data_IF_543771974687
#
_entry.id   IF_543771974687
#
_cell.length_a   1.000
_cell.length_b   1.000
_cell.length_c   1.000
_cell.angle_alpha   90.00
_cell.angle_beta   90.00
_cell.angle_gamma   90.00
#
_symmetry.space_group_name_H-M   'P 1'
#
loop_
_entity.id
_entity.type
_entity.pdbx_description
1 polymer ?
#
# COMPACT_ATOMS: atom_id res chain seq x y z
N UNK A 1 5.68 53.06 20.71
CA UNK A 1 5.71 51.93 19.66
C UNK A 1 4.14 51.25 19.95
N UNK A 2 3.48 51.08 19.26
CA UNK A 2 3.24 50.51 17.96
C UNK A 2 2.15 50.80 17.38
N UNK A 3 1.88 51.32 15.91
CA UNK A 3 0.90 51.93 15.36
C UNK A 3 1.82 52.17 13.67
N UNK A 4 2.30 50.75 13.19
CA UNK A 4 2.95 50.59 12.16
C UNK A 4 2.39 49.03 10.90
N UNK A 5 1.43 48.60 11.63
CA UNK A 5 0.45 47.73 10.95
C UNK A 5 -0.47 47.68 9.68
N UNK A 6 -0.99 48.54 9.67
CA UNK A 6 -2.43 49.19 8.72
C UNK A 6 -2.02 50.36 8.15
N UNK A 7 -1.26 49.90 6.97
CA UNK A 7 -1.02 51.15 5.96
C UNK A 7 -1.07 50.82 4.42
N UNK A 8 -1.30 49.35 4.23
CA UNK A 8 -1.42 48.91 2.81
C UNK A 8 -1.95 47.53 2.78
N UNK A 9 -3.66 47.46 2.93
CA UNK A 9 -4.33 45.97 2.81
C UNK A 9 -3.87 45.77 1.39
N UNK A 10 -3.77 46.10 0.64
CA UNK A 10 -2.90 45.98 -0.77
C UNK A 10 -1.96 44.70 -0.51
N UNK A 11 -1.12 44.80 0.27
CA UNK A 11 0.05 44.25 0.81
C UNK A 11 -0.12 42.60 1.01
N UNK A 12 -0.94 42.76 2.06
CA UNK A 12 -1.75 41.64 2.80
C UNK A 12 -2.57 40.74 1.60
N UNK A 13 -3.46 41.48 0.50
CA UNK A 13 -4.14 40.97 -0.63
C UNK A 13 -2.99 40.39 -1.30
N UNK A 14 -2.06 41.15 -1.88
CA UNK A 14 -1.17 40.60 -2.86
C UNK A 14 0.28 39.49 -2.32
N UNK A 15 0.29 39.75 -0.83
CA UNK A 15 0.50 38.14 0.19
C UNK A 15 -0.38 36.77 -0.21
N UNK A 16 -1.76 37.59 0.24
CA UNK A 16 -2.42 36.19 0.39
C UNK A 16 -2.93 35.57 -1.59
N UNK A 17 -2.74 36.49 -2.33
CA UNK A 17 -2.53 36.13 -3.71
C UNK A 17 -1.29 35.11 -4.10
N UNK A 18 -0.54 35.80 -3.63
CA UNK A 18 0.93 34.78 -4.26
C UNK A 18 1.29 33.67 -2.86
N UNK A 19 0.63 33.22 -1.93
CA UNK A 19 0.58 32.40 -1.13
C UNK A 19 -0.56 31.25 -1.76
N UNK A 20 -1.63 31.90 -2.41
CA UNK A 20 -2.57 31.05 -3.21
C UNK A 20 -1.97 30.19 -4.08
N UNK A 21 -1.46 31.12 -5.10
CA UNK A 21 -0.46 30.79 -6.45
C UNK A 21 1.03 29.76 -5.82
N UNK A 22 1.02 29.98 -5.01
CA UNK A 22 2.26 28.85 -4.63
C UNK A 22 1.76 27.60 -4.06
N UNK A 23 0.56 28.00 -3.19
CA UNK A 23 0.15 26.49 -2.88
C UNK A 23 -0.82 25.67 -3.91
N UNK A 24 -1.12 26.66 -5.14
CA UNK A 24 -1.45 26.18 -6.65
C UNK A 24 -0.41 25.62 -7.24
N UNK A 25 0.94 26.32 -7.23
CA UNK A 25 2.05 25.52 -7.89
C UNK A 25 2.54 24.11 -7.38
N UNK A 26 2.73 24.03 -6.07
CA UNK A 26 2.90 22.76 -5.24
C UNK A 26 1.75 22.17 -5.30
N UNK A 27 0.50 22.25 -5.63
CA UNK A 27 -0.42 20.83 -5.62
C UNK A 27 -0.58 20.30 -7.21
N UNK A 28 -0.36 21.48 -8.29
CA UNK A 28 0.07 20.96 -9.44
C UNK A 28 1.51 20.21 -9.63
N UNK A 29 2.69 20.81 -8.88
CA UNK A 29 3.78 19.64 -9.10
C UNK A 29 3.68 18.10 -8.61
N UNK A 30 2.66 18.29 -7.86
CA UNK A 30 1.78 16.14 -7.39
C UNK A 30 1.12 15.72 -8.04
N UNK A 31 0.38 16.14 -9.43
CA UNK A 31 -0.17 15.76 -10.81
C UNK A 31 0.57 15.36 -11.79
N UNK A 32 1.84 16.03 -11.98
CA UNK A 32 2.83 15.17 -13.33
C UNK A 32 3.59 14.86 -13.53
N UNK A 33 3.48 13.49 -13.02
CA UNK A 33 4.48 12.45 -13.57
C UNK A 33 3.57 11.30 -14.27
N UNK A 34 3.55 11.88 -15.37
CA UNK A 34 3.02 11.47 -16.57
C UNK A 34 3.03 11.81 -17.60
N UNK A 35 4.59 11.70 -18.07
CA UNK A 35 5.09 12.36 -19.33
C UNK A 35 5.20 10.88 -20.28
N UNK A 36 5.40 11.28 -21.61
CA UNK A 36 4.74 9.96 -22.50
C UNK A 36 6.11 9.31 -23.04
N UNK A 37 5.89 8.31 -23.32
CA UNK A 37 6.93 7.58 -24.33
C UNK A 37 7.99 7.68 -25.39
N UNK A 38 8.81 8.75 -25.41
CA UNK A 38 9.22 8.75 -26.46
C UNK A 38 11.20 8.75 -26.16
N UNK A 39 11.68 8.05 -26.43
CA UNK A 39 12.90 7.38 -26.94
C UNK A 39 13.83 8.22 -26.09
N UNK A 40 15.10 8.09 -24.98
CA UNK A 40 16.25 8.28 -25.07
C UNK A 40 16.69 7.91 -23.58
N UNK A 41 17.60 7.13 -23.82
CA UNK A 41 18.72 6.39 -22.36
C UNK A 41 19.35 7.64 -22.26
N UNK A 42 19.64 8.00 -20.97
CA UNK A 42 20.90 8.26 -20.32
C UNK A 42 20.48 8.50 -18.89
N UNK A 43 21.58 7.62 -18.13
CA UNK A 43 21.90 7.45 -16.60
C UNK A 43 22.67 8.20 -16.37
N UNK A 44 22.26 9.45 -15.27
CA UNK A 44 23.40 9.90 -14.54
C UNK A 44 22.64 10.52 -13.19
N UNK A 45 22.83 9.69 -11.78
CA UNK A 45 22.73 10.80 -10.87
C UNK A 45 21.85 10.35 -9.68
N UNK A 46 21.83 9.50 -8.67
CA UNK A 46 20.94 9.23 -7.77
C UNK A 46 19.55 10.09 -7.41
N UNK A 47 18.37 9.42 -8.04
CA UNK A 47 17.14 9.40 -7.26
C UNK A 47 16.23 8.15 -7.22
N UNK A 48 16.83 7.60 -6.13
CA UNK A 48 16.23 5.92 -6.05
C UNK A 48 15.14 5.74 -6.58
N UNK A 49 15.18 4.91 -7.67
CA UNK A 49 13.61 4.53 -8.61
C UNK A 49 12.63 4.23 -7.81
N UNK A 50 12.03 4.75 -7.34
CA UNK A 50 10.62 4.06 -6.35
C UNK A 50 10.44 2.46 -7.41
N UNK A 51 10.87 1.59 -6.40
CA UNK A 51 11.45 0.56 -6.42
C UNK A 51 9.57 0.24 -7.30
N UNK A 52 10.14 -0.30 -8.61
CA UNK A 52 9.28 -1.05 -9.37
C UNK A 52 8.41 -2.44 -9.30
N UNK A 53 7.57 -1.59 -8.74
CA UNK A 53 6.49 -2.87 -7.93
C UNK A 53 6.01 -3.61 -8.13
N UNK A 54 5.78 -3.45 -9.47
CA UNK A 54 4.93 -4.47 -10.34
C UNK A 54 5.61 -5.62 -10.60
N UNK A 55 7.18 -6.23 -10.19
CA UNK A 55 7.46 -7.44 -10.75
C UNK A 55 7.47 -8.01 -9.14
N UNK A 56 7.32 -7.63 -7.67
CA UNK A 56 6.86 -8.67 -6.73
C UNK A 56 5.86 -9.20 -6.71
N UNK A 57 5.73 -10.31 -6.55
CA UNK A 57 4.58 -10.90 -6.40
C UNK A 57 4.09 -10.58 -5.28
N UNK A 58 3.18 -9.91 -4.84
CA UNK A 58 2.41 -9.65 -3.06
C UNK A 58 1.18 -10.44 -2.75
N UNK A 59 1.61 -11.30 -2.49
CA UNK A 59 0.59 -12.30 -1.97
C UNK A 59 -0.35 -11.67 -0.66
N UNK A 60 -1.93 -12.00 -0.94
CA UNK A 60 -2.57 -11.47 0.72
C UNK A 60 -3.76 -12.53 1.14
N UNK A 61 -2.90 -13.26 2.07
CA UNK A 61 -3.63 -14.25 2.68
C UNK A 61 -4.33 -13.85 3.97
N UNK A 62 -5.89 -14.35 3.70
CA UNK A 62 -6.75 -13.92 4.57
C UNK A 62 -8.21 -14.93 4.33
N UNK A 63 -8.69 -14.57 5.53
CA UNK A 63 -9.77 -15.66 5.80
C UNK A 63 -11.06 -14.88 4.46
N UNK A 64 -11.74 -15.91 3.79
CA UNK A 64 -12.83 -15.50 3.19
C UNK A 64 -13.68 -14.35 3.62
N UNK A 65 -14.44 -15.10 4.49
CA UNK A 65 -15.66 -14.36 5.53
C UNK A 65 -14.90 -12.72 6.03
N UNK A 66 -13.46 -12.40 6.53
CA UNK A 66 -12.96 -11.20 6.49
C UNK A 66 -12.91 -9.80 5.63
N UNK A 67 -13.92 -9.81 4.65
CA UNK A 67 -13.94 -8.82 3.54
C UNK A 67 -13.47 -7.47 4.48
N UNK A 68 -13.83 -7.20 5.57
CA UNK A 68 -12.86 -6.07 5.86
C UNK A 68 -11.25 -5.63 5.54
N UNK A 69 -10.59 -6.71 5.86
CA UNK A 69 -9.83 -6.78 5.35
C UNK A 69 -9.10 -6.89 3.76
N UNK A 70 -9.97 -7.57 3.10
CA UNK A 70 -10.05 -7.47 1.65
C UNK A 70 -10.19 -6.25 0.92
N UNK A 71 -10.85 -5.95 1.51
CA UNK A 71 -11.50 -4.21 0.91
C UNK A 71 -10.23 -3.05 1.44
N UNK A 72 -10.01 -2.90 2.52
CA UNK A 72 -8.98 -2.14 2.74
C UNK A 72 -7.47 -2.27 1.99
N UNK A 73 -7.29 -3.74 1.55
CA UNK A 73 -6.22 -4.26 1.07
C UNK A 73 -6.33 -3.41 -0.85
N UNK A 74 -7.64 -3.92 -1.01
CA UNK A 74 -8.03 -3.36 -2.79
C UNK A 74 -7.85 -1.51 -2.87
N UNK A 75 -8.03 -1.10 -1.53
CA UNK A 75 -8.21 0.20 -1.84
C UNK A 75 -6.84 0.77 -1.27
N UNK A 76 -6.33 -0.21 -0.85
CA UNK A 76 -4.59 -0.48 -0.99
C UNK A 76 -3.75 0.11 -2.54
N UNK A 77 -4.55 -0.95 -3.47
CA UNK A 77 -3.91 -1.02 -4.72
C UNK A 77 -4.26 0.05 -5.48
N UNK A 78 -5.21 0.65 -5.53
CA UNK A 78 -5.95 1.61 -6.12
C UNK A 78 -4.68 3.43 -5.97
N UNK A 79 -4.71 2.88 -4.88
CA UNK A 79 -3.62 4.11 -4.30
C UNK A 79 -2.13 4.12 -4.48
N UNK A 80 -1.55 2.90 -4.55
CA UNK A 80 -0.03 2.93 -4.55
C UNK A 80 0.65 2.20 -5.72
N UNK A 81 -0.30 1.58 -7.19
CA UNK A 81 0.10 0.97 -7.95
C UNK A 81 0.74 -0.40 -7.66
N UNK A 82 0.43 -1.17 -6.28
CA UNK A 82 0.85 -2.40 -6.10
C UNK A 82 -0.29 -3.22 -6.51
N UNK A 83 -0.03 -4.29 -7.02
CA UNK A 83 -0.88 -5.43 -7.45
C UNK A 83 -0.59 -6.60 -6.17
N UNK A 84 -1.88 -7.14 -5.43
CA UNK A 84 -1.81 -8.22 -4.95
C UNK A 84 -2.58 -9.41 -5.52
N UNK A 85 -2.21 -10.36 -4.86
CA UNK A 85 -2.81 -11.77 -5.41
C UNK A 85 -3.36 -12.03 -4.20
N UNK A 86 -4.73 -12.39 -4.11
CA UNK A 86 -5.31 -13.17 -2.65
C UNK A 86 -5.76 -14.37 -2.76
N UNK A 87 -5.32 -14.85 -2.17
CA UNK A 87 -5.78 -16.39 -1.45
C UNK A 87 -6.56 -16.62 -0.22
N UNK A 88 -7.22 -17.53 -0.54
CA UNK A 88 -8.04 -17.78 0.49
C UNK A 88 -8.08 -18.48 1.76
N UNK A 89 -7.42 -18.24 2.86
CA UNK A 89 -7.66 -18.58 4.45
C UNK A 89 -8.55 -19.88 4.37
N UNK A 90 -7.75 -20.97 5.66
CA UNK A 90 -8.90 -21.22 5.84
C UNK A 90 -8.67 -21.61 7.22
N UNK A 91 -9.83 -21.83 8.14
CA UNK A 91 -10.07 -22.65 9.72
C UNK A 91 -9.17 -23.76 9.70
N UNK A 92 -8.68 -23.27 10.89
CA UNK A 92 -7.96 -24.69 11.36
C UNK A 92 -8.96 -26.05 11.34
N UNK A 93 -9.86 -25.54 11.85
CA UNK A 93 -11.12 -26.86 12.44
C UNK A 93 -11.13 -27.54 11.04
N UNK A 94 -10.84 -26.89 9.96
CA UNK A 94 -11.40 -27.24 8.86
C UNK A 94 -9.91 -28.64 7.77
N UNK A 95 -9.24 -28.30 8.67
CA UNK A 95 -7.83 -29.12 8.49
C UNK A 95 -7.78 -30.36 8.93
N UNK A 96 -7.72 -31.32 8.16
CA UNK A 96 -8.18 -33.14 8.65
C UNK A 96 -6.06 -33.36 9.07
N UNK A 97 -6.88 -33.48 10.91
CA UNK A 97 -5.71 -34.16 11.10
C UNK A 97 -4.78 -34.66 10.85
N UNK A 98 -4.61 -36.07 9.51
CA UNK A 98 -4.07 -36.26 9.44
C UNK A 98 -2.86 -35.11 7.71
N UNK A 99 -3.54 -34.37 8.31
CA UNK A 99 -2.80 -33.59 7.04
C UNK A 99 -1.90 -32.66 7.87
N UNK A 100 -1.87 -32.53 9.60
CA UNK A 100 -1.10 -32.28 10.11
C UNK A 100 0.71 -32.58 10.20
N UNK A 101 1.59 -31.94 9.96
CA UNK A 101 2.96 -32.31 9.86
C UNK A 101 3.31 -33.26 11.06
N UNK A 102 3.59 -34.50 10.95
CA UNK A 102 3.72 -35.83 11.15
C UNK A 102 3.97 -35.77 13.19
N UNK A 103 3.80 -36.19 13.70
CA UNK A 103 4.45 -35.85 15.30
C UNK A 103 3.93 -34.18 16.28
N UNK A 104 2.92 -33.44 15.35
CA UNK A 104 2.38 -32.31 16.29
C UNK A 104 0.68 -33.03 16.30
N UNK A 105 0.67 -33.54 17.38
CA UNK A 105 -0.63 -33.38 17.73
C UNK A 105 -1.63 -31.52 17.17
N UNK A 106 -3.09 -31.36 17.28
CA UNK A 106 -3.61 -30.01 17.42
C UNK A 106 -3.02 -29.17 18.53
N UNK A 107 -3.04 -29.82 19.26
CA UNK A 107 -2.60 -29.09 21.09
C UNK A 107 -1.25 -28.62 20.77
N UNK A 108 -0.14 -29.38 20.37
CA UNK A 108 1.23 -29.33 19.74
C UNK A 108 1.36 -28.28 18.74
N UNK A 109 0.18 -28.36 17.81
CA UNK A 109 0.76 -27.23 16.50
C UNK A 109 0.06 -25.93 16.93
N UNK A 110 -0.54 -25.67 18.45
CA UNK A 110 -0.86 -24.24 18.79
C UNK A 110 -2.39 -23.67 18.76
N UNK A 111 -3.15 -25.33 18.25
CA UNK A 111 -4.78 -24.97 17.85
C UNK A 111 -4.70 -24.70 16.74
N UNK A 112 -6.07 -24.55 16.66
CA UNK A 112 -6.87 -24.31 14.85
C UNK A 112 -6.00 -22.77 14.60
N UNK A 113 -5.91 -21.75 15.28
CA UNK A 113 -5.42 -20.73 14.92
C UNK A 113 -4.19 -20.89 14.02
N UNK A 114 -3.23 -21.60 14.64
CA UNK A 114 -2.07 -21.62 13.83
C UNK A 114 -1.54 -22.82 12.86
N UNK A 115 -2.90 -23.34 13.19
CA UNK A 115 -2.88 -25.30 11.77
C UNK A 115 -3.49 -23.95 11.03
N UNK A 116 -4.23 -23.24 11.07
CA UNK A 116 -5.44 -22.22 9.61
C UNK A 116 -4.15 -21.52 9.38
N UNK A 117 -3.39 -20.47 10.05
CA UNK A 117 -2.21 -20.17 9.29
C UNK A 117 -1.35 -21.12 8.45
N UNK A 118 -0.61 -22.16 8.96
CA UNK A 118 0.05 -23.23 7.98
C UNK A 118 -0.46 -23.35 7.53
N UNK A 119 -1.48 -23.83 7.15
CA UNK A 119 -2.68 -24.63 6.16
C UNK A 119 -2.60 -23.25 4.80
N UNK A 120 -2.97 -22.29 5.11
CA UNK A 120 -2.95 -21.04 4.40
C UNK A 120 -2.00 -20.22 3.63
N UNK A 121 -0.54 -20.57 4.66
CA UNK A 121 1.01 -20.24 4.00
C UNK A 121 0.99 -21.56 2.85
N UNK A 122 0.51 -22.45 2.92
CA UNK A 122 0.61 -23.94 2.11
C UNK A 122 0.51 -23.60 0.75
N UNK A 123 -1.20 -23.56 1.45
CA UNK A 123 -2.07 -23.20 -0.46
C UNK A 123 -1.42 -21.57 -0.90
N UNK A 124 -0.54 -20.95 -0.68
CA UNK A 124 -0.01 -19.80 -0.91
C UNK A 124 1.48 -20.13 -1.83
N UNK A 125 1.92 -21.23 -1.03
CA UNK A 125 3.09 -21.87 -1.91
C UNK A 125 3.10 -22.71 -3.29
N UNK A 126 1.59 -23.34 -3.04
CA UNK A 126 1.27 -24.07 -4.09
C UNK A 126 0.79 -23.68 -5.49
N UNK A 127 0.35 -21.98 -4.96
CA UNK A 127 -0.48 -21.18 -6.39
C UNK A 127 0.34 -21.40 -7.45
#
# INVERSE_FOLDING_TARGET
>A
MSQALIRRPWQAILAAILLFFLVLLISKSHVHSGIPSTLGFSQSGLSSPVAINQTLGIFVVSLPERTDRRDSMILATALSDIKFDFIDAIHGDQVPDRAIPFGTGRSAAGGDSNIGSWRAHMNAIKM
#
